data_IF_635563367353
#
_entry.id   IF_635563367353
#
_cell.length_a   1.000
_cell.length_b   1.000
_cell.length_c   1.000
_cell.angle_alpha   90.00
_cell.angle_beta   90.00
_cell.angle_gamma   90.00
#
_symmetry.space_group_name_H-M   'P 1'
#
loop_
_entity.id
_entity.type
_entity.pdbx_description
1 polymer ?
2 polymer ?
3 non-polymer ?
#
loop_
_entity_poly.entity_id
_entity_poly.type
_entity_poly.pdbx_seq_one_letter_code
_entity_poly.pdbx_strand_id
2 'polydeoxyribonucleotide' '(DT)(DG)(DC)(DA)(DG)(DG)(DC)(DT)(DA)(DG)(DC)(DC)(DT)(DG)(DC)(DA)' ?
#
# COMPACT_ATOMS: atom_id res chain seq x y z
N UNK A 4 7.28 4.66 -17.13
CA UNK A 4 7.34 5.74 -16.15
C UNK A 4 8.51 5.61 -15.16
N UNK A 5 9.31 6.69 -15.02
CA UNK A 5 10.46 6.64 -14.10
C UNK A 5 10.11 6.77 -12.63
N UNK A 6 8.98 7.40 -12.32
CA UNK A 6 8.54 7.54 -10.94
C UNK A 6 8.21 6.17 -10.32
N UNK A 7 7.70 5.23 -11.16
CA UNK A 7 7.37 3.87 -10.75
C UNK A 7 8.65 3.19 -10.27
N UNK A 8 9.71 3.16 -11.14
CA UNK A 8 11.02 2.57 -10.85
C UNK A 8 11.67 3.25 -9.63
N UNK A 9 11.51 4.59 -9.57
CA UNK A 9 12.01 5.45 -8.51
C UNK A 9 11.44 4.99 -7.17
N UNK A 10 10.10 4.73 -7.08
CA UNK A 10 9.48 4.27 -5.83
C UNK A 10 9.72 2.76 -5.54
N UNK A 11 9.80 1.94 -6.59
CA UNK A 11 9.99 0.48 -6.49
C UNK A 11 11.29 0.12 -5.79
N UNK A 12 12.40 0.71 -6.24
CA UNK A 12 13.73 0.45 -5.70
C UNK A 12 13.93 0.70 -4.21
N UNK A 13 12.92 1.33 -3.56
CA UNK A 13 12.94 1.63 -2.13
C UNK A 13 12.24 0.51 -1.33
N UNK A 14 12.54 -0.77 -1.66
CA UNK A 14 11.96 -1.93 -0.96
C UNK A 14 13.07 -2.84 -0.39
N UNK A 21 11.50 -12.64 -11.99
CA UNK A 21 10.42 -13.60 -11.76
C UNK A 21 9.02 -12.95 -11.92
N UNK A 22 7.93 -13.75 -11.83
CA UNK A 22 6.56 -13.24 -12.00
C UNK A 22 6.14 -12.24 -10.92
N UNK A 23 6.62 -12.41 -9.67
CA UNK A 23 6.33 -11.49 -8.56
C UNK A 23 7.09 -10.18 -8.77
N UNK A 24 8.31 -10.24 -9.36
CA UNK A 24 9.13 -9.07 -9.70
C UNK A 24 8.34 -8.22 -10.72
N UNK A 25 7.76 -8.88 -11.75
CA UNK A 25 6.97 -8.19 -12.74
C UNK A 25 5.69 -7.64 -12.11
N UNK A 26 5.01 -8.43 -11.30
CA UNK A 26 3.76 -8.03 -10.69
C UNK A 26 3.83 -6.83 -9.82
N UNK A 27 4.92 -6.70 -9.06
CA UNK A 27 5.07 -5.52 -8.22
C UNK A 27 5.32 -4.29 -9.09
N UNK A 28 5.91 -4.44 -10.31
CA UNK A 28 6.10 -3.27 -11.18
C UNK A 28 4.73 -2.78 -11.63
N UNK A 29 3.88 -3.70 -12.15
CA UNK A 29 2.52 -3.40 -12.61
C UNK A 29 1.64 -2.85 -11.49
N UNK A 30 1.93 -3.22 -10.21
CA UNK A 30 1.18 -2.72 -9.06
C UNK A 30 1.59 -1.30 -8.69
N UNK A 31 2.88 -1.02 -8.75
CA UNK A 31 3.40 0.30 -8.43
C UNK A 31 3.03 1.30 -9.56
N UNK A 32 2.91 0.82 -10.83
CA UNK A 32 2.53 1.66 -11.97
C UNK A 32 1.10 2.16 -11.84
N UNK A 33 0.22 1.31 -11.33
CA UNK A 33 -1.17 1.68 -11.12
C UNK A 33 -1.28 2.59 -9.88
N UNK A 34 -0.50 2.32 -8.80
CA UNK A 34 -0.53 3.19 -7.61
C UNK A 34 -0.04 4.59 -8.01
N UNK A 35 1.02 4.68 -8.87
CA UNK A 35 1.57 5.97 -9.32
C UNK A 35 0.54 6.71 -10.17
N UNK A 36 -0.13 6.05 -11.15
CA UNK A 36 -1.16 6.71 -11.96
C UNK A 36 -2.34 7.20 -11.08
N UNK A 37 -2.62 6.48 -9.96
CA UNK A 37 -3.68 6.85 -9.03
C UNK A 37 -3.26 8.09 -8.25
N UNK A 38 -2.13 8.02 -7.50
CA UNK A 38 -1.62 9.11 -6.66
C UNK A 38 -1.15 10.36 -7.44
N UNK A 39 -0.91 10.24 -8.76
CA UNK A 39 -0.48 11.39 -9.56
C UNK A 39 -1.59 12.41 -9.60
N UNK A 40 -2.83 11.97 -9.84
CA UNK A 40 -4.02 12.82 -9.90
C UNK A 40 -4.23 13.73 -8.66
N UNK A 41 -3.85 13.25 -7.44
CA UNK A 41 -3.99 14.01 -6.20
C UNK A 41 -2.67 14.76 -5.88
N UNK A 42 -2.72 16.13 -5.81
CA UNK A 42 -1.56 17.02 -5.56
C UNK A 42 -0.88 16.79 -4.19
N UNK A 43 0.47 16.71 -4.20
CA UNK A 43 1.27 16.52 -3.00
C UNK A 43 1.15 15.15 -2.36
N UNK A 44 0.76 14.12 -3.19
CA UNK A 44 0.54 12.72 -2.77
C UNK A 44 1.67 11.75 -3.14
N UNK A 45 2.11 11.77 -4.42
CA UNK A 45 3.23 10.91 -4.83
C UNK A 45 4.54 11.34 -4.10
N UNK A 46 4.66 12.64 -3.73
CA UNK A 46 5.77 13.19 -2.96
C UNK A 46 5.65 12.69 -1.50
N UNK A 47 4.42 12.71 -0.96
CA UNK A 47 4.10 12.24 0.39
C UNK A 47 4.44 10.73 0.54
N UNK A 48 4.22 9.94 -0.52
CA UNK A 48 4.59 8.52 -0.47
C UNK A 48 6.09 8.35 -0.59
N UNK A 49 6.77 9.20 -1.39
CA UNK A 49 8.23 9.17 -1.55
C UNK A 49 8.90 9.48 -0.20
N UNK A 50 8.49 10.58 0.46
CA UNK A 50 9.03 11.00 1.77
C UNK A 50 8.58 10.11 2.96
N UNK A 51 7.93 8.97 2.66
CA UNK A 51 7.42 8.01 3.64
C UNK A 51 8.10 6.64 3.51
N UNK A 52 8.49 6.25 2.28
CA UNK A 52 9.20 4.98 2.09
C UNK A 52 10.72 5.14 2.35
N UNK A 53 11.23 6.41 2.42
CA UNK A 53 12.63 6.77 2.69
C UNK A 53 12.85 7.08 4.19
N UNK A 54 11.96 7.88 4.82
CA UNK A 54 12.05 8.19 6.25
C UNK A 54 11.19 7.14 6.95
N UNK A 55 11.80 6.13 7.59
CA UNK A 55 10.96 5.03 8.14
C UNK A 55 10.25 5.29 9.47
N UNK A 56 11.00 5.68 10.51
CA UNK A 56 10.44 5.89 11.83
C UNK A 56 9.65 7.16 12.05
N UNK A 57 9.96 8.20 11.27
CA UNK A 57 9.32 9.51 11.38
C UNK A 57 7.80 9.49 11.12
N UNK A 58 7.04 10.26 11.93
CA UNK A 58 5.59 10.33 11.72
C UNK A 58 5.18 10.81 10.32
N UNK A 59 4.67 9.86 9.52
CA UNK A 59 4.20 10.10 8.15
C UNK A 59 2.68 10.43 8.14
N UNK A 60 2.20 11.00 7.03
CA UNK A 60 0.77 11.29 6.86
C UNK A 60 0.07 10.14 6.00
N UNK A 61 -1.22 10.29 5.68
CA UNK A 61 -1.94 9.29 4.88
C UNK A 61 -1.74 9.54 3.37
N UNK A 62 -1.42 8.44 2.64
CA UNK A 62 -1.31 8.39 1.17
C UNK A 62 -2.48 7.49 0.77
N UNK A 63 -3.63 8.07 0.29
CA UNK A 63 -4.82 7.25 0.05
C UNK A 63 -5.41 7.18 -1.36
N UNK A 64 -5.68 5.94 -1.81
CA UNK A 64 -6.36 5.65 -3.07
C UNK A 64 -7.84 5.32 -2.77
N UNK A 65 -8.77 5.49 -3.75
CA UNK A 65 -10.19 5.16 -3.47
C UNK A 65 -10.41 3.67 -3.21
N UNK A 66 -11.40 3.34 -2.39
CA UNK A 66 -11.68 1.97 -2.01
C UNK A 66 -12.86 1.43 -2.83
N UNK A 67 -12.85 0.13 -3.17
CA UNK A 67 -13.95 -0.48 -3.91
C UNK A 67 -15.05 -1.03 -2.96
N UNK A 68 -16.27 -1.27 -3.48
CA UNK A 68 -17.34 -1.88 -2.67
C UNK A 68 -16.87 -3.23 -2.02
N UNK A 69 -16.02 -3.95 -2.75
CA UNK A 69 -15.46 -5.24 -2.40
C UNK A 69 -14.42 -5.13 -1.35
N UNK A 70 -13.55 -4.13 -1.48
CA UNK A 70 -12.37 -3.95 -0.65
C UNK A 70 -11.12 -4.26 -1.46
N UNK A 71 -11.22 -5.22 -2.38
CA UNK A 71 -10.17 -5.65 -3.29
C UNK A 71 -9.81 -4.64 -4.39
N UNK A 72 -8.52 -4.61 -4.67
CA UNK A 72 -7.81 -3.84 -5.70
C UNK A 72 -7.28 -4.86 -6.72
N UNK A 73 -7.56 -4.66 -8.00
CA UNK A 73 -7.09 -5.57 -9.03
C UNK A 73 -5.95 -4.93 -9.74
N UNK A 74 -4.85 -5.66 -9.86
CA UNK A 74 -3.68 -5.22 -10.59
C UNK A 74 -3.28 -6.38 -11.48
N UNK A 75 -3.05 -6.16 -12.77
CA UNK A 75 -2.62 -7.23 -13.70
C UNK A 75 -3.32 -8.57 -13.51
N UNK A 76 -4.63 -8.56 -13.62
CA UNK A 76 -5.41 -9.79 -13.51
C UNK A 76 -5.46 -10.43 -12.14
N UNK A 77 -4.94 -9.78 -11.10
CA UNK A 77 -4.96 -10.36 -9.77
C UNK A 77 -5.58 -9.41 -8.76
N UNK A 78 -6.70 -9.83 -8.19
CA UNK A 78 -7.42 -9.12 -7.15
C UNK A 78 -6.74 -9.37 -5.81
N UNK A 79 -6.94 -8.48 -4.88
CA UNK A 79 -6.33 -8.56 -3.57
C UNK A 79 -6.57 -7.29 -2.78
N UNK A 80 -6.24 -7.29 -1.51
CA UNK A 80 -6.48 -6.13 -0.67
C UNK A 80 -5.39 -5.08 -0.88
N UNK A 81 -5.79 -3.82 -1.14
CA UNK A 81 -4.80 -2.77 -1.42
C UNK A 81 -3.75 -2.60 -0.37
N UNK A 82 -4.14 -2.56 0.91
CA UNK A 82 -3.17 -2.39 1.97
C UNK A 82 -2.27 -3.62 2.07
N UNK A 83 -2.78 -4.82 1.76
CA UNK A 83 -1.95 -6.01 1.79
C UNK A 83 -0.94 -5.94 0.67
N UNK A 84 -1.42 -5.60 -0.54
CA UNK A 84 -0.67 -5.48 -1.78
C UNK A 84 0.50 -4.56 -1.65
N UNK A 85 0.34 -3.40 -0.97
CA UNK A 85 1.44 -2.45 -0.89
C UNK A 85 2.38 -2.76 0.21
N UNK A 86 1.92 -3.33 1.34
CA UNK A 86 2.87 -3.79 2.35
C UNK A 86 3.66 -5.02 1.84
N UNK A 87 3.07 -5.81 0.94
CA UNK A 87 3.73 -6.95 0.27
C UNK A 87 4.90 -6.45 -0.63
N UNK A 88 4.74 -5.26 -1.26
CA UNK A 88 5.78 -4.67 -2.11
C UNK A 88 6.84 -3.96 -1.25
N UNK A 89 6.39 -3.09 -0.36
CA UNK A 89 7.27 -2.26 0.43
C UNK A 89 7.56 -2.71 1.86
N UNK A 90 7.50 -4.02 2.18
CA UNK A 90 7.81 -4.47 3.55
C UNK A 90 7.98 -5.98 3.69
N UNK A 91 6.91 -6.75 3.43
CA UNK A 91 6.98 -8.20 3.59
C UNK A 91 6.36 -8.93 2.42
N UNK A 92 7.19 -9.45 1.51
CA UNK A 92 6.62 -10.20 0.39
C UNK A 92 5.95 -11.51 0.82
N UNK A 93 6.25 -12.00 2.04
CA UNK A 93 5.66 -13.21 2.61
C UNK A 93 4.40 -12.90 3.46
N UNK A 94 3.86 -11.65 3.39
CA UNK A 94 2.67 -11.23 4.14
C UNK A 94 1.52 -12.04 3.61
N UNK A 95 1.08 -13.05 4.38
CA UNK A 95 0.08 -13.99 3.91
C UNK A 95 -1.34 -13.45 3.76
N UNK A 96 -1.80 -12.56 4.66
CA UNK A 96 -3.19 -12.07 4.56
C UNK A 96 -3.44 -10.82 5.39
N UNK A 97 -4.59 -10.13 5.19
CA UNK A 97 -4.98 -8.98 6.01
C UNK A 97 -4.91 -9.26 7.52
N UNK A 98 -5.04 -10.55 7.89
CA UNK A 98 -4.98 -11.07 9.26
C UNK A 98 -3.67 -10.75 9.93
N UNK A 99 -2.56 -10.79 9.15
CA UNK A 99 -1.21 -10.47 9.60
C UNK A 99 -0.90 -8.95 9.44
N UNK A 100 -1.94 -8.05 9.49
CA UNK A 100 -1.69 -6.62 9.38
C UNK A 100 -2.64 -5.72 10.16
N UNK A 101 -2.28 -5.32 11.40
CA UNK A 101 -3.08 -4.38 12.18
C UNK A 101 -2.68 -2.94 11.79
N UNK A 102 -3.54 -1.92 11.99
CA UNK A 102 -3.18 -0.56 11.57
C UNK A 102 -2.67 0.33 12.71
N UNK A 103 -2.02 1.45 12.37
CA UNK A 103 -1.54 2.39 13.39
C UNK A 103 -2.65 3.35 13.85
N UNK A 104 -2.52 3.88 15.07
CA UNK A 104 -3.49 4.83 15.63
C UNK A 104 -3.40 6.21 14.93
N UNK A 105 -2.22 6.54 14.38
CA UNK A 105 -1.94 7.75 13.60
C UNK A 105 -2.72 7.72 12.25
N UNK A 106 -3.01 6.50 11.72
CA UNK A 106 -3.69 6.23 10.44
C UNK A 106 -5.19 6.57 10.38
N UNK A 107 -5.50 7.62 9.60
CA UNK A 107 -6.82 8.21 9.45
C UNK A 107 -7.80 7.40 8.60
N UNK A 108 -7.32 6.67 7.58
CA UNK A 108 -8.19 5.90 6.68
C UNK A 108 -7.68 4.46 6.57
N UNK A 109 -7.88 3.62 7.59
CA UNK A 109 -7.35 2.24 7.50
C UNK A 109 -8.24 1.30 6.68
N UNK A 110 -7.79 0.05 6.55
CA UNK A 110 -8.58 -0.96 5.90
C UNK A 110 -9.47 -1.52 7.01
N UNK A 111 -10.76 -1.55 6.75
CA UNK A 111 -11.73 -2.02 7.74
C UNK A 111 -12.32 -0.84 8.46
N UNK A 112 -12.73 0.15 7.67
CA UNK A 112 -13.33 1.37 8.21
C UNK A 112 -14.55 1.82 7.38
N UNK A 113 -14.70 1.28 6.12
CA UNK A 113 -15.80 1.58 5.17
C UNK A 113 -15.75 3.00 4.61
N UNK A 114 -14.54 3.58 4.56
CA UNK A 114 -14.34 4.92 4.06
C UNK A 114 -14.05 4.82 2.57
N UNK A 115 -14.59 5.75 1.75
CA UNK A 115 -14.35 5.70 0.30
C UNK A 115 -12.89 6.11 -0.10
N UNK A 116 -11.99 6.15 0.89
CA UNK A 116 -10.56 6.37 0.77
C UNK A 116 -9.88 5.34 1.67
N UNK A 117 -8.80 4.74 1.19
CA UNK A 117 -8.07 3.76 1.98
C UNK A 117 -6.57 4.04 1.89
N UNK A 118 -5.85 3.96 3.02
CA UNK A 118 -4.44 4.25 3.05
C UNK A 118 -3.66 3.09 2.51
N UNK A 119 -2.87 3.33 1.48
CA UNK A 119 -2.00 2.30 0.90
C UNK A 119 -0.59 2.32 1.53
N UNK A 120 -0.31 3.29 2.47
CA UNK A 120 0.96 3.53 3.15
C UNK A 120 1.45 2.31 3.91
N UNK A 121 2.57 1.72 3.47
CA UNK A 121 3.06 0.50 4.13
C UNK A 121 3.57 0.69 5.55
N UNK A 122 3.80 1.95 5.97
CA UNK A 122 4.27 2.25 7.32
C UNK A 122 3.12 2.59 8.30
N UNK A 123 1.89 2.74 7.78
CA UNK A 123 0.69 2.97 8.59
C UNK A 123 0.08 1.67 9.15
N UNK A 124 0.71 0.50 8.88
CA UNK A 124 0.22 -0.81 9.33
C UNK A 124 1.40 -1.63 9.91
N UNK A 125 1.29 -2.08 11.19
CA UNK A 125 2.32 -2.91 11.81
C UNK A 125 1.97 -4.38 11.60
N UNK A 126 2.96 -5.25 11.39
CA UNK A 126 2.66 -6.69 11.18
C UNK A 126 2.39 -7.42 12.48
N UNK A 127 1.51 -8.42 12.45
CA UNK A 127 1.14 -9.22 13.63
C UNK A 127 1.18 -10.77 13.34
N UNK A 128 1.00 -11.61 14.39
CA UNK A 128 0.86 -13.06 14.27
C UNK A 128 -0.65 -13.30 14.08
N UNK A 129 -1.02 -14.12 13.10
CA UNK A 129 -2.42 -14.40 12.78
C UNK A 129 -3.29 -14.84 13.97
N UNK A 130 -4.37 -14.09 14.23
CA UNK A 130 -5.26 -14.43 15.34
C UNK A 130 -6.29 -15.52 15.02
N UNK A 131 -6.13 -16.27 13.91
CA UNK A 131 -7.11 -17.30 13.57
C UNK A 131 -6.62 -18.74 13.85
N UNK A 132 -7.53 -19.55 14.41
CA UNK A 132 -7.36 -20.96 14.75
C UNK A 132 -6.00 -21.27 15.39
X LIG C 1 -3.32 6.27 6.88
#
# INVERSE_FOLDING_TARGET
>A
SFTSPAVKRLLGWKGGGSQGDEEEKWAEKAVDALVKKLKKKKGAMEELEKALSSPGQPSKCVTIPRSLDGRLQVSHRKGLPHVIYCRVWRWPDLQSHHELKPLDICEFPFGSKQKEVCINPYHYKRVESPVLPP
>C hetero
1 ZN ZN
#
